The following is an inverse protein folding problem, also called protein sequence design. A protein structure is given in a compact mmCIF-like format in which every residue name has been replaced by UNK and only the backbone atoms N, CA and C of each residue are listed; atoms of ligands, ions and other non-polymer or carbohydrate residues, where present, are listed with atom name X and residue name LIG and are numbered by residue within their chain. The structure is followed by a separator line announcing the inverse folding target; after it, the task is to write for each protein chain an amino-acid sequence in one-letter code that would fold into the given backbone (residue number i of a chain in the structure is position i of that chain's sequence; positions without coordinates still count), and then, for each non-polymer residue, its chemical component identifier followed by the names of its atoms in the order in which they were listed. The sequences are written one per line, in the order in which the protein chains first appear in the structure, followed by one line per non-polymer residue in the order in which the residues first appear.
data_IF_428292439737
#
_entry.id   IF_428292439737
#
_cell.length_a   1.000
_cell.length_b   1.000
_cell.length_c   1.000
_cell.angle_alpha   90.00
_cell.angle_beta   90.00
_cell.angle_gamma   90.00
#
_symmetry.space_group_name_H-M   'P 1'
#
loop_
_entity.id
_entity.type
_entity.pdbx_description
1 polymer ?
#
# COMPACT_ATOMS: atom_id res chain seq x y z
N UNK A 1 -17.89 9.10 -42.09
CA UNK A 1 -16.50 7.78 -42.03
C UNK A 1 -16.67 8.20 -39.80
N UNK A 2 -17.08 6.34 -39.16
CA UNK A 2 -17.09 6.87 -38.03
C UNK A 2 -15.99 6.53 -36.87
N UNK A 3 -16.08 7.64 -35.91
CA UNK A 3 -15.28 7.40 -34.49
C UNK A 3 -14.66 5.91 -34.67
N UNK A 4 -13.11 6.16 -33.89
CA UNK A 4 -12.30 5.77 -33.31
C UNK A 4 -11.67 6.48 -32.30
N UNK A 5 -11.69 7.33 -31.47
CA UNK A 5 -11.19 8.06 -30.32
C UNK A 5 -10.67 6.79 -29.69
N UNK A 6 -9.44 6.75 -30.09
CA UNK A 6 -8.98 5.27 -29.35
C UNK A 6 -8.77 5.54 -27.95
N UNK A 7 -9.57 4.22 -27.20
CA UNK A 7 -9.84 4.47 -25.63
C UNK A 7 -8.14 4.41 -25.41
N UNK A 8 -7.63 5.31 -24.48
CA UNK A 8 -6.61 5.59 -23.38
C UNK A 8 -6.60 5.40 -22.67
N UNK A 9 -7.30 4.28 -22.16
CA UNK A 9 -7.24 3.89 -21.15
C UNK A 9 -6.05 2.54 -20.66
N UNK A 10 -4.53 2.84 -21.71
CA UNK A 10 -3.84 2.14 -21.62
C UNK A 10 -3.91 1.55 -19.84
N UNK A 11 -3.55 0.30 -19.57
CA UNK A 11 -3.30 -0.17 -18.06
C UNK A 11 -2.62 0.90 -17.64
N UNK A 12 -2.86 1.95 -16.65
CA UNK A 12 -2.49 2.34 -16.17
C UNK A 12 -2.06 1.60 -14.63
N UNK A 13 -1.15 1.10 -15.04
CA UNK A 13 -0.53 -0.28 -13.45
C UNK A 13 -0.72 0.62 -12.28
N UNK A 14 -1.14 -0.20 -11.09
CA UNK A 14 -1.13 0.29 -9.64
C UNK A 14 -0.61 1.78 -9.08
N UNK A 15 0.65 1.41 -9.53
CA UNK A 15 1.84 2.22 -9.55
C UNK A 15 1.63 3.45 -9.34
N UNK A 16 1.08 4.09 -10.95
CA UNK A 16 0.45 5.05 -11.40
C UNK A 16 -0.47 5.83 -10.26
N UNK A 17 -0.99 5.36 -9.61
CA UNK A 17 -1.81 5.72 -8.51
C UNK A 17 -1.14 6.56 -7.51
N UNK A 18 0.46 6.04 -7.65
CA UNK A 18 1.28 7.15 -6.36
C UNK A 18 2.11 7.88 -6.97
N UNK A 19 2.12 8.10 -8.24
CA UNK A 19 2.29 9.08 -9.28
C UNK A 19 1.73 10.42 -8.94
N UNK A 20 0.84 10.22 -8.82
CA UNK A 20 -0.46 11.05 -8.58
C UNK A 20 -0.65 11.86 -7.20
N UNK A 21 -0.42 11.49 -6.42
CA UNK A 21 -0.11 11.66 -5.05
C UNK A 21 1.10 12.53 -4.61
N UNK A 22 0.58 13.26 -3.65
CA UNK A 22 2.42 14.45 -2.73
C UNK A 22 2.60 13.33 -2.00
N UNK A 23 4.30 13.83 -1.87
CA UNK A 23 5.18 12.45 -1.45
C UNK A 23 5.15 12.40 0.42
N UNK A 24 4.18 13.10 0.68
CA UNK A 24 4.02 13.55 2.08
C UNK A 24 2.93 12.37 2.57
N UNK A 25 1.80 11.92 1.37
CA UNK A 25 0.74 11.33 1.38
C UNK A 25 1.16 9.96 1.28
N UNK A 26 2.28 9.74 -0.02
CA UNK A 26 3.27 8.30 0.07
C UNK A 26 3.82 7.90 1.38
N UNK A 27 4.09 8.82 2.00
CA UNK A 27 5.01 8.86 3.27
C UNK A 27 3.81 8.27 4.47
N UNK A 28 3.13 9.11 4.25
CA UNK A 28 1.73 8.95 5.39
C UNK A 28 1.41 7.51 5.60
N UNK A 29 0.77 7.30 3.88
CA UNK A 29 0.72 6.07 3.44
C UNK A 29 1.15 4.57 3.90
N UNK A 30 2.79 4.92 3.76
CA UNK A 30 3.73 3.78 4.11
C UNK A 30 3.79 3.63 5.72
N UNK A 31 3.87 4.58 6.30
CA UNK A 31 4.31 4.58 7.75
C UNK A 31 2.94 4.02 8.99
N UNK A 32 2.01 4.32 7.80
CA UNK A 32 0.54 3.72 8.40
C UNK A 32 0.63 2.07 8.44
N UNK A 33 0.78 1.98 6.93
CA UNK A 33 1.18 0.25 6.60
C UNK A 33 2.15 -0.37 7.80
N UNK A 34 3.38 0.43 8.03
CA UNK A 34 4.11 -0.35 8.79
C UNK A 34 3.78 -0.47 10.46
N UNK A 35 3.03 0.94 10.41
CA UNK A 35 2.83 0.83 11.90
C UNK A 35 1.15 -0.26 12.14
N UNK A 36 0.72 -0.47 11.42
CA UNK A 36 -0.58 -1.77 11.43
C UNK A 36 -0.91 -2.43 10.99
N UNK A 37 0.34 -3.22 10.21
CA UNK A 37 0.85 -4.23 9.73
C UNK A 37 0.39 -5.63 10.45
N UNK A 38 0.47 -5.20 11.53
CA UNK A 38 -0.51 -6.52 12.99
C UNK A 38 -1.82 -6.45 12.64
N UNK A 39 -2.64 -5.32 11.69
CA UNK A 39 -3.80 -5.62 12.00
C UNK A 39 -4.44 -5.94 10.43
N UNK A 40 -3.40 -6.13 9.51
CA UNK A 40 -3.59 -6.91 8.06
C UNK A 40 -3.82 -8.18 8.55
N UNK A 41 -4.31 -8.81 7.44
CA UNK A 41 -5.18 -10.74 7.49
C UNK A 41 -3.84 -11.04 7.45
N UNK A 42 -3.32 -12.50 7.97
CA UNK A 42 -2.13 -13.30 8.20
C UNK A 42 -1.26 -13.48 6.22
N UNK A 43 -2.59 -13.57 5.28
CA UNK A 43 -2.28 -13.36 3.80
C UNK A 43 -1.85 -12.51 3.07
N UNK A 44 -2.41 -11.20 3.35
CA UNK A 44 -2.37 -9.91 3.18
C UNK A 44 -0.71 -9.36 3.48
N UNK A 45 -0.52 -9.82 5.03
CA UNK A 45 0.70 -9.87 5.28
C UNK A 45 2.06 -10.30 4.99
N UNK A 46 1.61 -11.70 4.60
CA UNK A 46 2.50 -12.70 3.42
C UNK A 46 3.04 -12.45 2.31
N UNK A 47 1.83 -11.62 1.67
CA UNK A 47 2.07 -11.16 0.46
C UNK A 47 2.89 -9.84 0.57
N UNK A 48 2.93 -9.08 1.10
CA UNK A 48 3.55 -7.71 1.44
C UNK A 48 5.35 -8.02 2.15
N UNK A 49 5.13 -9.03 2.96
CA UNK A 49 6.48 -9.71 3.21
C UNK A 49 7.20 -10.18 2.26
N UNK A 50 6.73 -11.04 1.28
CA UNK A 50 7.44 -11.70 0.05
C UNK A 50 7.38 -10.55 -1.26
N UNK A 51 6.85 -9.64 -1.33
CA UNK A 51 6.92 -8.92 -2.33
C UNK A 51 8.81 -8.05 -2.00
N UNK A 52 8.73 -7.47 -0.57
CA UNK A 52 10.04 -6.83 0.30
C UNK A 52 10.81 -7.50 -0.11
N UNK A 53 10.85 -8.86 0.19
CA UNK A 53 11.97 -10.52 -0.21
C UNK A 53 12.43 -10.26 -1.32
N UNK A 54 11.57 -10.29 -2.57
CA UNK A 54 11.46 -10.29 -4.01
C UNK A 54 12.12 -9.01 -4.38
N UNK A 55 12.27 -7.35 -3.72
CA UNK A 55 12.60 -6.64 -4.22
C UNK A 55 14.52 -6.33 -3.89
N UNK A 56 14.72 -7.13 -2.63
CA UNK A 56 16.03 -7.59 -2.64
C UNK A 56 16.63 -5.45 -1.97
N UNK A 57 15.64 -5.29 -1.28
CA UNK A 57 16.05 -4.16 -0.71
C UNK A 57 17.27 -3.81 0.41
N UNK A 58 18.23 -3.85 0.32
CA UNK A 58 19.31 -3.66 1.33
C UNK A 58 19.29 -2.71 2.30
N UNK A 59 19.07 -3.55 3.60
CA UNK A 59 18.84 -2.79 4.40
C UNK A 59 19.99 -3.10 5.57
N UNK A 60 20.62 -1.68 6.14
CA UNK A 60 22.25 -2.18 6.40
C UNK A 60 21.53 -2.86 8.09
N UNK A 61 22.12 -4.37 8.20
CA UNK A 61 22.32 -4.85 9.35
C UNK A 61 21.40 -5.76 9.15
N UNK A 62 20.10 -6.32 8.21
CA UNK A 62 19.68 -7.21 7.71
C UNK A 62 19.68 -7.79 6.41
N UNK A 63 19.46 -9.01 7.04
CA UNK A 63 19.83 -10.12 5.76
C UNK A 63 18.82 -10.19 5.00
N UNK A 64 17.18 -9.92 5.11
CA UNK A 64 16.25 -10.04 4.75
C UNK A 64 15.22 -8.42 4.97
N UNK A 65 14.40 -7.76 4.36
CA UNK A 65 13.90 -6.80 4.60
C UNK A 65 12.86 -6.78 5.21
N UNK A 66 11.76 -7.71 5.26
CA UNK A 66 10.89 -7.81 6.07
C UNK A 66 10.86 -8.06 7.35
N UNK A 67 12.25 -8.52 7.77
CA UNK A 67 12.66 -8.58 9.36
C UNK A 67 13.47 -7.17 10.12
N UNK A 68 13.27 -6.43 9.23
CA UNK A 68 14.15 -5.20 9.27
C UNK A 68 12.93 -4.16 10.89
N UNK A 69 13.22 -3.35 11.40
CA UNK A 69 12.45 -2.57 12.00
C UNK A 69 11.22 -1.34 11.22
N UNK A 70 10.05 -1.32 10.98
CA UNK A 70 9.62 -0.41 10.80
C UNK A 70 9.81 1.03 9.75
N UNK A 71 10.39 1.54 11.37
CA UNK A 71 11.28 2.80 10.88
C UNK A 71 12.55 2.96 9.34
N UNK A 72 12.81 2.13 9.58
CA UNK A 72 14.27 1.64 8.69
C UNK A 72 13.55 1.17 7.05
N UNK A 73 12.37 0.69 7.24
CA UNK A 73 11.69 0.45 5.76
C UNK A 73 10.90 1.52 5.11
N UNK A 74 10.55 2.39 6.00
CA UNK A 74 10.05 3.72 5.39
C UNK A 74 10.65 3.97 3.98
N UNK A 75 11.48 4.53 4.23
CA UNK A 75 11.91 5.12 2.80
C UNK A 75 12.39 4.07 2.22
N UNK A 76 12.99 2.95 1.68
CA UNK A 76 13.23 1.60 0.80
C UNK A 76 11.72 1.56 0.26
N UNK A 77 10.83 1.27 0.84
CA UNK A 77 9.25 1.08 0.67
C UNK A 77 9.10 2.21 0.07
N UNK A 78 9.36 3.52 -0.04
CA UNK A 78 8.48 4.96 -1.12
C UNK A 78 9.18 4.82 -2.00
N UNK A 79 10.47 4.58 -2.11
CA UNK A 79 11.02 4.80 -3.52
C UNK A 79 11.13 3.63 -4.77
N UNK A 80 10.60 2.09 -3.81
CA UNK A 80 10.06 0.98 -4.53
C UNK A 80 9.04 0.60 -4.86
N UNK A 81 8.00 1.78 -4.35
CA UNK A 81 6.63 1.94 -4.94
C UNK A 81 6.24 2.12 -6.25
N UNK A 82 7.67 3.11 -6.69
CA UNK A 82 7.31 3.80 -7.83
C UNK A 82 7.22 2.52 -9.33
N UNK A 83 8.59 1.85 -8.53
CA UNK A 83 9.28 0.46 -9.67
C UNK A 83 8.42 -0.57 -9.68
N UNK A 84 7.62 -0.83 -8.76
CA UNK A 84 6.73 -2.26 -8.57
C UNK A 84 5.29 -2.07 -8.36
N UNK A 85 3.96 -2.21 -9.30
CA UNK A 85 3.15 -2.67 -9.32
C UNK A 85 2.75 -3.32 -7.98
N UNK A 86 2.93 -4.65 -7.74
CA UNK A 86 3.22 -5.79 -7.10
C UNK A 86 3.24 -5.47 -5.68
N UNK A 87 4.34 -4.26 -5.06
CA UNK A 87 4.31 -4.21 -3.99
C UNK A 87 3.77 -2.93 -3.57
N UNK A 88 3.35 -1.82 -5.09
CA UNK A 88 2.15 -0.49 -4.71
C UNK A 88 0.54 -1.66 -4.39
N UNK A 89 0.67 -2.70 -4.95
CA UNK A 89 -0.96 -3.11 -4.46
C UNK A 89 -0.44 -3.60 -3.22
N UNK A 90 0.37 -4.23 -2.68
CA UNK A 90 0.56 -5.19 -1.34
C UNK A 90 0.68 -4.26 -0.30
N UNK A 91 1.13 -3.09 -0.38
CA UNK A 91 0.66 -1.80 0.34
C UNK A 91 -0.33 -1.03 0.88
N UNK A 92 -1.13 -0.82 -0.46
CA UNK A 92 -2.49 -0.94 -0.57
C UNK A 92 -3.59 -1.50 0.04
N UNK A 93 -3.07 -2.76 0.12
CA UNK A 93 -4.37 -3.84 0.68
C UNK A 93 -4.19 -3.82 2.12
N UNK A 94 -2.85 -3.54 2.73
CA UNK A 94 -2.78 -3.45 4.07
C UNK A 94 -2.86 -2.41 4.47
N UNK A 95 -3.02 -1.14 3.56
CA UNK A 95 -3.28 -0.15 4.13
C UNK A 95 -4.95 0.19 4.49
N UNK A 96 -5.31 -0.41 3.33
CA UNK A 96 -6.94 -0.62 3.54
C UNK A 96 -7.46 -1.51 4.55
N UNK A 97 -6.96 -2.48 4.69
CA UNK A 97 -7.20 -3.20 5.88
C UNK A 97 -7.09 -2.88 7.22
N UNK A 98 -5.59 -1.50 7.14
CA UNK A 98 -6.12 -1.04 8.39
C UNK A 98 -6.78 0.03 8.65
N UNK A 99 -8.06 0.41 7.90
CA UNK A 99 -8.88 1.29 8.03
C UNK A 99 -9.95 0.37 8.52
N UNK A 100 -9.98 -0.63 8.62
CA UNK A 100 -11.38 -1.67 8.73
C UNK A 100 -12.25 -1.51 9.64
N UNK A 101 -11.69 -0.84 11.00
CA UNK A 101 -12.10 -0.79 12.21
C UNK A 101 -12.38 0.71 12.56
N UNK A 102 -12.36 1.64 11.90
CA UNK A 102 -12.42 3.12 12.11
C UNK A 102 -13.77 2.48 10.95
N UNK A 103 -14.19 2.38 9.56
CA UNK A 103 -14.82 2.10 8.90
C UNK A 103 -16.37 1.30 9.69
N UNK A 104 -15.87 0.53 10.00
CA UNK A 104 -17.13 -0.20 11.00
C UNK A 104 -17.55 0.45 12.09
N UNK A 105 -16.67 1.31 12.82
CA UNK A 105 -17.33 2.57 14.13
C UNK A 105 -18.04 3.55 13.00
N UNK A 106 -17.87 3.90 11.88
CA UNK A 106 -18.33 5.04 11.23
C UNK A 106 -19.37 4.70 10.48
N UNK A 107 -19.57 3.19 10.10
CA UNK A 107 -20.74 2.47 9.79
C UNK A 107 -21.88 2.72 11.17
N UNK A 108 -21.78 1.84 12.02
CA UNK A 108 -22.69 2.07 12.94
C UNK A 108 -23.06 3.32 13.82
N UNK A 109 -22.18 4.40 13.38
CA UNK A 109 -22.65 5.84 13.78
C UNK A 109 -23.77 6.36 12.68
N UNK A 110 -23.44 5.93 11.57
CA UNK A 110 -24.32 5.83 10.36
C UNK A 110 -25.52 5.79 10.42
N UNK A 111 -25.53 4.66 10.93
CA UNK A 111 -26.79 3.68 11.22
C UNK A 111 -27.36 4.19 12.16
N UNK A 112 -27.08 4.32 13.80
CA UNK A 112 -27.45 5.12 14.57
C UNK A 112 -28.24 6.42 14.11
N UNK A 113 -27.68 7.24 13.32
CA UNK A 113 -28.62 8.78 13.25
C UNK A 113 -29.39 8.41 11.89
N UNK A 114 -29.65 7.24 10.99
CA UNK A 114 -30.55 7.02 10.32
C UNK A 114 -31.69 5.70 10.64
N UNK A 115 -31.60 5.46 12.00
CA UNK A 115 -32.45 4.94 12.68
C UNK A 115 -33.28 5.89 13.21
#
# INVERSE_FOLDING_TARGET
MANRSADSTENLGIRSLFEGLSEEYVESVVSRVLSHLGRASPDSKRAFESELDKLNLRIPGFRTASLAPPHMLRDPIRHSLMGSDKLAVAVLVVWVESHQPLREIVQERIDDIGA
#
